data_IF_919037553477
#
_entry.id   IF_919037553477
#
_cell.length_a   1.000
_cell.length_b   1.000
_cell.length_c   1.000
_cell.angle_alpha   90.00
_cell.angle_beta   90.00
_cell.angle_gamma   90.00
#
_symmetry.space_group_name_H-M   'P 1'
#
loop_
_entity.id
_entity.type
_entity.pdbx_description
1 polymer ?
#
# COMPACT_ATOMS: atom_id res chain seq x y z
N UNK A 1 -12.95 21.35 4.38
CA UNK A 1 -11.90 20.17 5.21
C UNK A 1 -12.52 19.08 6.21
N UNK A 2 -13.51 19.02 6.99
CA UNK A 2 -13.65 18.02 7.35
C UNK A 2 -14.12 16.52 6.50
N UNK A 3 -15.23 16.98 5.96
CA UNK A 3 -15.72 15.97 4.85
C UNK A 3 -14.47 15.70 3.82
N UNK A 4 -13.81 16.89 3.36
CA UNK A 4 -12.30 15.92 2.65
C UNK A 4 -11.70 14.88 2.97
N UNK A 5 -11.30 15.27 4.64
CA UNK A 5 -10.70 14.62 5.33
C UNK A 5 -11.42 12.74 4.99
N UNK A 6 -12.68 12.84 5.94
CA UNK A 6 -13.73 11.65 6.15
C UNK A 6 -13.17 10.77 4.57
N UNK A 7 -13.89 11.71 3.12
CA UNK A 7 -13.61 10.81 2.11
C UNK A 7 -12.67 9.99 1.58
N UNK A 8 -11.17 11.20 2.14
CA UNK A 8 -9.98 9.95 1.87
C UNK A 8 -9.55 8.71 2.93
N UNK A 9 -10.17 9.01 4.33
CA UNK A 9 -10.21 7.56 5.43
C UNK A 9 -11.09 6.81 4.56
N UNK A 10 -12.64 7.07 4.29
CA UNK A 10 -13.12 6.10 3.20
C UNK A 10 -12.63 5.46 1.86
N UNK A 11 -11.63 6.30 1.22
CA UNK A 11 -10.95 5.02 0.65
C UNK A 11 -10.07 4.59 1.32
N UNK A 12 -9.15 5.14 2.27
CA UNK A 12 -7.78 4.26 2.91
C UNK A 12 -9.08 3.00 3.43
N UNK A 13 -9.64 3.25 3.80
CA UNK A 13 -10.56 1.85 4.67
C UNK A 13 -11.10 1.02 3.58
N UNK A 14 -11.70 1.44 2.36
CA UNK A 14 -11.39 0.36 0.89
C UNK A 14 -10.23 0.10 0.46
N UNK A 15 -9.32 0.48 0.32
CA UNK A 15 -7.91 -0.27 0.26
C UNK A 15 -7.59 -1.36 0.90
N UNK A 16 -7.51 -0.92 2.20
CA UNK A 16 -7.31 -1.90 3.11
C UNK A 16 -7.88 -3.51 2.95
N UNK A 17 -9.14 -3.42 3.06
CA UNK A 17 -9.69 -4.21 3.42
C UNK A 17 -9.61 -5.21 1.92
N UNK A 18 -9.67 -4.51 0.61
CA UNK A 18 -9.34 -5.38 -0.64
C UNK A 18 -8.29 -5.79 -0.57
N UNK A 19 -7.23 -4.88 -0.15
CA UNK A 19 -6.04 -5.63 0.11
C UNK A 19 -5.73 -6.76 1.45
N UNK A 20 -6.39 -6.79 2.38
CA UNK A 20 -6.33 -7.68 3.33
C UNK A 20 -6.91 -9.11 2.88
N UNK A 21 -7.99 -9.11 1.34
CA UNK A 21 -8.22 -10.33 1.21
C UNK A 21 -6.95 -11.01 0.49
N UNK A 22 -5.95 -10.76 0.20
CA UNK A 22 -4.43 -10.73 -0.29
C UNK A 22 -3.79 -11.56 0.32
N UNK A 23 -3.23 -12.75 0.15
CA UNK A 23 -2.01 -14.04 0.92
C UNK A 23 -1.11 -12.99 1.15
N UNK A 24 -0.54 -12.72 2.40
CA UNK A 24 0.25 -12.48 2.82
C UNK A 24 0.49 -10.92 2.96
N UNK A 25 -0.54 -10.28 3.17
CA UNK A 25 -0.58 -8.40 3.22
C UNK A 25 -0.78 -8.64 4.82
N UNK A 26 0.10 -7.64 5.08
CA UNK A 26 0.52 -7.00 6.25
C UNK A 26 0.32 -5.12 6.31
N UNK A 27 -0.43 -4.90 6.98
CA UNK A 27 -0.41 -3.81 7.30
C UNK A 27 -0.13 -3.00 8.38
N UNK A 28 0.62 -2.23 8.49
CA UNK A 28 0.94 -0.66 9.56
C UNK A 28 0.16 0.64 9.56
N UNK A 29 -1.08 0.69 9.07
CA UNK A 29 -1.68 1.55 9.21
C UNK A 29 -2.11 1.64 10.29
N UNK A 30 -2.12 2.81 11.08
CA UNK A 30 -2.65 3.29 12.06
C UNK A 30 -4.10 3.56 12.46
N UNK A 31 -5.11 3.62 13.36
CA UNK A 31 -6.16 3.79 12.97
C UNK A 31 -6.96 5.45 12.61
N UNK A 32 -7.89 5.46 11.70
CA UNK A 32 -8.30 6.77 11.11
C UNK A 32 -7.10 7.76 10.56
N UNK A 33 -6.02 6.88 9.81
CA UNK A 33 -5.23 7.47 8.87
C UNK A 33 -5.76 7.28 7.46
N UNK A 34 -5.88 8.38 6.71
CA UNK A 34 -5.85 8.35 5.20
C UNK A 34 -4.65 7.84 4.67
N UNK A 35 -3.49 7.39 5.37
CA UNK A 35 -1.98 6.76 4.56
C UNK A 35 -2.21 5.32 5.25
N UNK A 36 -2.28 4.17 4.21
CA UNK A 36 -1.79 2.67 4.21
C UNK A 36 -0.54 2.66 3.94
N UNK A 37 -0.02 2.28 5.21
CA UNK A 37 1.48 1.71 4.76
C UNK A 37 1.32 0.11 4.93
N UNK A 38 2.14 -0.49 3.93
CA UNK A 38 1.53 -2.36 4.48
C UNK A 38 2.97 -2.82 3.39
N UNK A 39 3.28 -4.03 3.64
CA UNK A 39 4.10 -5.18 2.96
C UNK A 39 3.24 -6.73 2.20
N UNK A 40 3.49 -7.16 1.46
CA UNK A 40 3.62 -8.37 1.73
C UNK A 40 4.52 -9.74 2.16
N UNK A 41 4.16 -10.91 2.64
CA UNK A 41 5.14 -11.58 3.06
C UNK A 41 6.01 -11.91 1.93
N UNK A 42 7.12 -12.84 2.40
CA UNK A 42 8.46 -13.10 0.94
C UNK A 42 8.15 -12.29 0.32
N UNK A 43 8.19 -10.91 -0.25
CA UNK A 43 8.32 -10.04 -0.90
C UNK A 43 8.62 -8.83 -0.87
N UNK A 44 10.13 -8.30 -1.64
CA UNK A 44 10.85 -6.90 -0.82
C UNK A 44 10.20 -5.97 -1.75
N UNK A 45 9.89 -4.59 -0.78
CA UNK A 45 8.82 -3.36 -0.86
C UNK A 45 9.36 -3.10 -2.29
N UNK A 46 10.69 -2.90 -2.45
CA UNK A 46 10.93 -2.17 -3.71
C UNK A 46 10.49 -3.00 -4.89
N UNK A 47 10.70 -4.48 -5.08
CA UNK A 47 10.66 -5.19 -6.39
C UNK A 47 9.00 -4.65 -6.34
N UNK A 48 7.74 -5.46 -5.59
CA UNK A 48 6.51 -4.91 -5.88
C UNK A 48 6.37 -3.64 -5.99
N UNK A 49 6.77 -2.41 -5.41
CA UNK A 49 6.94 -1.21 -5.75
C UNK A 49 7.23 -0.65 -7.31
N UNK A 50 7.91 -1.41 -7.80
CA UNK A 50 8.52 -0.75 -9.08
C UNK A 50 7.64 -1.49 -10.19
N UNK A 51 7.55 -3.07 -10.12
CA UNK A 51 6.35 -3.76 -10.91
C UNK A 51 4.96 -2.66 -11.16
N UNK A 52 4.52 -2.39 -10.07
CA UNK A 52 3.16 -1.88 -9.78
C UNK A 52 3.15 0.18 -10.22
N UNK A 53 4.72 0.61 -10.33
CA UNK A 53 5.07 1.80 -11.42
C UNK A 53 4.63 1.74 -12.94
N UNK A 54 5.42 0.12 -13.17
CA UNK A 54 4.95 -0.37 -14.31
C UNK A 54 3.29 0.18 -14.94
N UNK A 55 2.56 -0.24 -14.23
CA UNK A 55 1.14 -0.45 -14.01
C UNK A 55 0.25 0.99 -13.96
N UNK A 56 1.31 2.11 -13.93
CA UNK A 56 0.69 3.77 -13.91
C UNK A 56 0.78 4.55 -12.51
N UNK A 57 1.08 3.66 -11.12
CA UNK A 57 0.29 3.44 -9.87
C UNK A 57 1.86 4.40 -9.25
N UNK A 58 1.60 5.25 -8.94
CA UNK A 58 2.60 6.29 -8.12
C UNK A 58 2.63 6.19 -6.62
N UNK A 59 3.26 5.44 -5.98
CA UNK A 59 3.47 4.85 -3.99
C UNK A 59 4.65 5.27 -4.05
N UNK A 60 5.15 5.04 -2.66
CA UNK A 60 6.60 5.33 -2.13
C UNK A 60 6.80 4.12 -1.37
N UNK A 61 8.09 4.01 -1.55
CA UNK A 61 8.60 2.91 -1.07
C UNK A 61 9.96 2.75 0.25
N UNK A 62 9.99 1.73 0.89
CA UNK A 62 11.48 2.20 1.76
C UNK A 62 11.02 2.83 3.19
N UNK A 63 12.32 3.86 3.96
CA UNK A 63 12.07 3.65 5.35
C UNK A 63 11.47 4.79 5.86
N UNK A 64 11.02 6.00 4.57
CA UNK A 64 10.09 7.31 4.81
C UNK A 64 10.45 8.37 6.04
N UNK A 65 12.17 8.02 6.09
CA UNK A 65 12.76 9.03 6.93
C UNK A 65 12.14 8.58 7.99
N UNK A 66 11.77 7.89 8.81
CA UNK A 66 11.43 7.01 10.02
C UNK A 66 12.21 5.85 9.89
N UNK A 67 13.18 5.87 10.18
CA UNK A 67 14.38 4.59 9.93
C UNK A 67 14.40 3.61 11.89
N UNK A 68 13.74 4.77 13.18
CA UNK A 68 13.76 3.98 14.29
C UNK A 68 12.23 3.51 14.29
N UNK A 69 11.35 3.93 14.03
CA UNK A 69 10.02 2.92 13.74
C UNK A 69 10.04 1.92 12.51
N UNK A 70 11.05 1.91 11.47
CA UNK A 70 10.91 0.74 10.99
C UNK A 70 11.94 -0.09 11.83
N UNK A 71 13.02 0.26 12.04
CA UNK A 71 13.93 -0.63 12.66
C UNK A 71 12.69 -1.66 14.34
N UNK A 72 12.32 -0.72 14.87
CA UNK A 72 11.28 -1.16 15.85
C UNK A 72 10.03 -2.28 15.57
N UNK A 73 9.77 -2.01 13.98
CA UNK A 73 8.84 -2.81 13.33
C UNK A 73 9.65 -3.99 13.22
N UNK A 74 10.95 -3.93 13.14
CA UNK A 74 11.70 -5.33 12.62
C UNK A 74 11.47 -5.81 10.71
N UNK A 75 11.34 -4.47 10.09
CA UNK A 75 11.31 -4.07 8.75
C UNK A 75 12.49 -3.54 7.99
N UNK A 76 12.43 -3.80 6.61
CA UNK A 76 13.78 -2.99 5.88
C UNK A 76 13.17 -1.32 5.69
N UNK A 77 12.08 -1.57 5.32
CA UNK A 77 10.73 -0.86 4.79
C UNK A 77 9.83 -1.58 4.74
N UNK A 78 8.56 0.03 3.91
CA UNK A 78 7.32 -0.49 3.23
C UNK A 78 6.86 0.13 2.30
N UNK A 79 5.66 -0.47 1.37
CA UNK A 79 5.02 0.84 0.74
C UNK A 79 4.16 1.56 1.51
N UNK A 80 4.08 2.86 0.70
CA UNK A 80 2.95 3.54 1.37
C UNK A 80 2.17 4.03 0.34
N UNK A 81 1.05 3.52 -0.21
CA UNK A 81 -0.59 4.60 -0.75
C UNK A 81 -0.92 5.57 0.62
N UNK A 82 -1.37 6.80 -0.34
CA UNK A 82 -1.88 8.02 0.15
C UNK A 82 -2.60 8.61 0.10
N UNK A 83 -3.94 8.76 0.38
CA UNK A 83 -5.42 8.69 -0.32
C UNK A 83 -5.12 10.17 0.03
N UNK A 84 -5.97 10.80 -0.86
CA UNK A 84 -6.26 12.51 -0.62
C UNK A 84 -7.77 12.42 -1.45
N UNK A 85 -8.29 14.29 -1.01
CA UNK A 85 -9.93 14.23 -1.53
C UNK A 85 -9.85 14.03 -3.23
N UNK A 86 -9.15 14.34 -3.85
CA UNK A 86 -8.77 14.59 -5.20
C UNK A 86 -8.95 12.77 -6.03
N UNK A 87 -8.15 11.68 -4.93
CA UNK A 87 -8.40 10.26 -5.01
C UNK A 87 -9.95 10.20 -5.45
N UNK A 88 -9.88 8.71 -6.38
CA UNK A 88 -11.54 8.23 -6.83
C UNK A 88 -11.18 6.64 -6.77
N UNK A 89 -12.74 6.08 -5.95
CA UNK A 89 -12.61 4.59 -6.03
C UNK A 89 -11.89 3.86 -6.59
N UNK A 90 -12.02 4.27 -8.18
CA UNK A 90 -11.40 3.72 -9.51
C UNK A 90 -9.96 4.08 -9.49
N UNK A 91 -9.26 4.73 -8.55
CA UNK A 91 -8.27 4.39 -7.92
C UNK A 91 -7.57 3.54 -7.40
N UNK A 92 -8.49 2.82 -5.84
CA UNK A 92 -8.44 2.11 -5.42
C UNK A 92 -8.43 0.85 -6.47
N UNK A 93 -9.30 0.34 -7.19
CA UNK A 93 -9.83 -0.72 -8.19
C UNK A 93 -8.43 -0.72 -8.92
N UNK A 94 -7.78 0.22 -9.80
CA UNK A 94 -6.37 0.20 -9.95
C UNK A 94 -5.21 -0.19 -9.57
N UNK A 95 -4.99 0.25 -8.34
CA UNK A 95 -4.11 -0.27 -7.41
C UNK A 95 -4.14 -1.31 -6.74
N UNK A 96 -5.36 -1.85 -6.46
CA UNK A 96 -5.52 -4.06 -6.10
C UNK A 96 -5.52 -4.41 -7.10
N UNK A 97 -5.64 -4.31 -8.54
CA UNK A 97 -5.23 -5.30 -9.57
C UNK A 97 -3.74 -4.69 -9.79
N UNK A 98 -3.15 -3.70 -9.73
CA UNK A 98 -1.70 -3.67 -10.14
C UNK A 98 -0.89 -4.07 -9.01
N UNK A 99 -1.06 -4.64 -7.67
CA UNK A 99 -1.07 -5.56 -6.63
C UNK A 99 -1.07 -6.68 -6.81
N UNK A 100 -2.26 -6.97 -7.72
CA UNK A 100 -2.20 -8.47 -8.15
C UNK A 100 -1.41 -9.14 -9.43
N UNK A 101 -1.22 -8.00 -10.02
CA UNK A 101 -0.18 -8.44 -10.99
C UNK A 101 0.94 -8.59 -10.62
N UNK A 102 1.42 -7.59 -10.00
CA UNK A 102 3.18 -7.62 -9.11
C UNK A 102 3.56 -9.18 -8.80
N UNK A 103 2.33 -9.23 -7.68
CA UNK A 103 2.15 -10.61 -6.65
C UNK A 103 2.17 -11.75 -7.58
N UNK A 104 1.41 -11.63 -8.65
CA UNK A 104 1.42 -13.05 -9.81
C UNK A 104 2.99 -12.87 -10.51
N UNK A 105 3.84 -12.08 -10.58
CA UNK A 105 5.14 -12.43 -11.36
C UNK A 105 6.03 -12.57 -10.20
N UNK A 106 5.56 -11.97 -8.78
CA UNK A 106 7.02 -12.33 -7.56
C UNK A 106 6.69 -13.78 -7.00
N UNK A 107 5.47 -14.52 -6.99
CA UNK A 107 5.21 -15.61 -6.33
C UNK A 107 5.48 -16.48 -7.29
N UNK A 108 5.80 -16.61 -8.20
CA UNK A 108 6.11 -17.84 -9.52
C UNK A 108 7.16 -18.65 -8.92
N UNK A 109 8.20 -18.79 -8.10
CA UNK A 109 9.44 -19.14 -7.87
C UNK A 109 8.82 -20.64 -7.13
N UNK A 110 8.19 -21.40 -7.22
CA UNK A 110 8.31 -22.80 -6.67
C UNK A 110 8.28 -23.97 -7.78
#
# INVERSE_FOLDING_TARGET
MAQANQYALTLADEAQARLEQLEGFISYRAPHSPVLAFNFEGIHHSDLAALIAEQGIALRTGQHCAQPLIDALTISGCLRASFMPYNQLSDIDRLVDAVKFALSLLKDED
#
